data_IF_184072662353
#
_entry.id   IF_184072662353
#
_cell.length_a   1.000
_cell.length_b   1.000
_cell.length_c   1.000
_cell.angle_alpha   90.00
_cell.angle_beta   90.00
_cell.angle_gamma   90.00
#
_symmetry.space_group_name_H-M   'P 1'
#
loop_
_entity.id
_entity.type
_entity.pdbx_description
1 polymer ?
#
# COMPACT_ATOMS: atom_id res chain seq x y z
N UNK A 1 -23.51 -63.71 -24.79
CA UNK A 1 -22.81 -62.98 -23.44
C UNK A 1 -22.92 -61.68 -23.56
N UNK A 2 -23.80 -60.79 -23.08
CA UNK A 2 -23.99 -59.10 -22.73
C UNK A 2 -22.44 -59.20 -21.90
N UNK A 3 -21.72 -57.61 -21.88
CA UNK A 3 -20.76 -57.56 -20.76
C UNK A 3 -21.16 -56.24 -20.85
N UNK A 4 -22.08 -55.90 -19.63
CA UNK A 4 -22.34 -54.68 -18.59
C UNK A 4 -21.09 -53.91 -19.02
N UNK A 5 -20.77 -52.64 -19.81
CA UNK A 5 -19.86 -51.29 -19.69
C UNK A 5 -20.38 -50.70 -18.05
N UNK A 6 -19.31 -50.85 -17.12
CA UNK A 6 -19.86 -49.80 -15.75
C UNK A 6 -18.94 -48.39 -16.43
N UNK A 7 -19.66 -47.58 -15.87
CA UNK A 7 -19.32 -46.23 -15.43
C UNK A 7 -18.17 -45.61 -14.92
N UNK A 8 -17.50 -44.65 -15.81
CA UNK A 8 -16.44 -43.47 -15.38
C UNK A 8 -16.43 -42.30 -15.58
N UNK A 9 -17.21 -41.82 -14.38
CA UNK A 9 -17.65 -40.37 -14.25
C UNK A 9 -16.17 -39.75 -13.76
N UNK A 10 -14.95 -39.44 -14.31
CA UNK A 10 -13.58 -39.20 -14.69
C UNK A 10 -14.09 -37.15 -13.44
N UNK A 11 -14.37 -37.94 -11.85
CA UNK A 11 -13.98 -36.10 -11.23
C UNK A 11 -12.71 -35.20 -11.79
N UNK A 12 -12.70 -34.90 -12.89
CA UNK A 12 -12.11 -33.67 -12.95
C UNK A 12 -12.60 -31.99 -11.59
N UNK A 13 -11.21 -32.37 -11.33
CA UNK A 13 -11.22 -31.40 -9.97
C UNK A 13 -10.94 -29.79 -10.72
N UNK A 14 -11.69 -28.96 -10.11
CA UNK A 14 -11.48 -27.85 -10.32
C UNK A 14 -10.68 -26.99 -9.82
N UNK A 15 -9.12 -27.23 -10.53
CA UNK A 15 -8.07 -26.57 -10.52
C UNK A 15 -8.55 -24.78 -10.73
N UNK A 16 -9.11 -23.93 -9.45
CA UNK A 16 -9.33 -22.97 -9.31
C UNK A 16 -7.76 -21.96 -9.24
N UNK A 17 -7.37 -21.24 -10.82
CA UNK A 17 -5.76 -20.66 -10.46
C UNK A 17 -6.06 -19.34 -9.15
N UNK A 18 -5.29 -19.78 -8.46
CA UNK A 18 -4.37 -18.94 -7.49
C UNK A 18 -4.89 -17.19 -7.78
N UNK A 19 -6.17 -16.26 -8.18
CA UNK A 19 -5.96 -14.81 -8.33
C UNK A 19 -4.89 -14.12 -7.69
N UNK A 20 -3.45 -13.89 -9.13
CA UNK A 20 -2.75 -13.15 -8.31
C UNK A 20 -3.04 -11.98 -7.98
N UNK A 21 -2.58 -12.03 -6.23
CA UNK A 21 -3.10 -10.73 -6.03
C UNK A 21 -1.58 -9.77 -6.48
N UNK A 22 -1.88 -8.46 -7.47
CA UNK A 22 -1.04 -7.56 -7.93
C UNK A 22 -1.05 -6.62 -6.21
N UNK A 23 0.58 -6.48 -5.87
CA UNK A 23 0.34 -5.73 -5.39
C UNK A 23 0.56 -3.69 -5.82
N UNK A 24 -0.39 -3.40 -5.02
CA UNK A 24 -0.93 -2.07 -5.17
C UNK A 24 -0.20 -1.16 -4.06
N UNK A 25 0.30 0.38 -4.35
CA UNK A 25 0.81 0.95 -3.59
C UNK A 25 -0.14 2.24 -3.03
N UNK A 26 -0.44 2.57 -1.70
CA UNK A 26 -0.90 3.90 -1.43
C UNK A 26 -0.48 4.90 -1.70
N UNK A 27 -0.82 5.96 -1.99
CA UNK A 27 -0.20 7.72 -2.17
C UNK A 27 0.42 7.67 -0.42
N UNK A 28 1.71 8.44 -1.01
CA UNK A 28 2.45 8.45 0.10
C UNK A 28 1.93 9.38 1.21
N UNK A 29 0.66 10.05 0.90
CA UNK A 29 0.60 11.19 1.26
C UNK A 29 -0.32 10.74 2.57
N UNK A 30 -1.40 9.84 2.05
CA UNK A 30 -2.59 9.32 2.10
C UNK A 30 -1.89 8.42 3.51
N UNK A 31 -0.95 7.50 2.81
CA UNK A 31 -0.39 6.42 4.11
C UNK A 31 0.47 7.45 4.91
N UNK A 32 0.79 8.14 4.67
CA UNK A 32 1.60 9.65 6.39
C UNK A 32 0.19 9.48 7.21
N UNK A 33 -0.91 9.74 6.62
CA UNK A 33 -2.03 10.16 7.39
C UNK A 33 -2.45 9.25 8.21
N UNK A 34 -2.56 8.02 7.48
CA UNK A 34 -3.40 6.82 7.99
C UNK A 34 -2.46 5.95 9.22
N UNK A 35 -1.35 6.32 8.90
CA UNK A 35 -0.21 5.69 10.20
C UNK A 35 -0.14 6.84 11.05
N UNK A 36 -0.41 7.38 10.76
CA UNK A 36 -0.33 8.52 12.28
C UNK A 36 -2.02 8.97 12.93
N UNK A 37 -2.86 8.78 12.30
CA UNK A 37 -4.34 8.76 12.58
C UNK A 37 -4.85 7.65 13.30
N UNK A 38 -4.46 8.23 14.74
CA UNK A 38 -4.55 6.80 15.87
C UNK A 38 -5.89 6.91 16.50
N UNK A 39 -7.45 8.06 16.05
CA UNK A 39 -8.80 7.67 16.14
C UNK A 39 -9.11 7.53 14.55
N UNK A 40 -8.67 7.05 13.83
CA UNK A 40 -9.53 7.02 12.41
C UNK A 40 -10.29 7.80 12.09
N UNK A 41 -9.98 9.24 11.90
CA UNK A 41 -11.62 9.76 11.79
C UNK A 41 -11.18 10.58 10.51
N UNK A 42 -9.37 10.18 9.70
CA UNK A 42 -8.97 10.66 8.68
C UNK A 42 -8.53 12.11 8.23
N UNK A 43 -8.00 12.26 9.68
CA UNK A 43 -7.13 13.68 9.86
C UNK A 43 -5.92 13.40 10.76
N UNK A 44 -5.30 14.28 10.64
CA UNK A 44 -4.64 14.32 11.82
C UNK A 44 -4.77 15.87 12.87
N UNK A 45 -4.92 15.39 14.17
CA UNK A 45 -5.04 16.40 14.69
C UNK A 45 -3.55 17.12 15.47
N UNK A 46 -4.12 18.13 16.47
CA UNK A 46 -2.68 18.61 16.75
C UNK A 46 -1.64 17.62 17.48
N UNK A 47 -2.59 16.92 18.36
CA UNK A 47 -1.65 15.71 19.45
C UNK A 47 -1.28 14.97 18.50
N UNK A 48 -2.09 14.26 17.65
CA UNK A 48 -1.52 13.02 16.08
C UNK A 48 -0.31 13.39 15.45
N UNK A 49 -0.47 14.89 15.58
CA UNK A 49 0.47 15.85 14.29
C UNK A 49 2.25 15.62 15.84
N UNK A 50 1.57 15.91 16.57
CA UNK A 50 2.89 15.77 17.40
C UNK A 50 3.79 14.60 18.00
N UNK A 51 3.16 13.79 17.81
CA UNK A 51 3.55 12.22 17.85
C UNK A 51 3.77 11.55 16.66
N UNK A 52 3.24 12.11 15.59
CA UNK A 52 4.08 11.63 14.40
C UNK A 52 4.87 11.04 13.95
N UNK A 53 5.04 9.81 13.24
CA UNK A 53 6.49 9.22 12.67
C UNK A 53 6.31 8.68 11.14
N UNK A 54 7.87 9.14 10.60
CA UNK A 54 7.67 9.08 9.24
C UNK A 54 8.44 7.55 8.89
N UNK A 55 8.20 6.45 9.79
CA UNK A 55 9.06 5.54 9.53
C UNK A 55 8.92 5.12 8.16
N UNK A 56 9.95 4.80 7.40
CA UNK A 56 10.17 4.60 5.46
C UNK A 56 9.38 5.77 5.02
N UNK A 57 9.07 6.66 5.27
CA UNK A 57 8.38 7.82 4.68
C UNK A 57 9.71 9.08 4.36
N UNK A 58 10.16 9.44 3.80
CA UNK A 58 10.72 11.08 3.22
C UNK A 58 9.42 12.10 3.78
N UNK A 59 9.89 13.39 4.10
CA UNK A 59 8.66 13.97 4.14
C UNK A 59 9.50 15.98 3.49
N UNK A 60 8.98 16.45 3.42
CA UNK A 60 9.17 17.89 2.97
C UNK A 60 9.24 18.86 3.77
N UNK A 61 8.32 18.54 4.70
CA UNK A 61 7.83 19.69 5.94
C UNK A 61 8.65 18.57 7.46
N UNK A 62 8.36 19.67 8.76
CA UNK A 62 8.88 18.98 10.22
C UNK A 62 8.04 18.69 10.50
N UNK A 63 8.00 17.25 10.92
CA UNK A 63 6.71 16.46 11.46
C UNK A 63 7.07 17.15 12.82
N UNK A 64 5.49 17.25 13.52
CA UNK A 64 5.67 17.46 15.29
C UNK A 64 5.89 18.63 15.29
N UNK A 65 6.61 19.83 14.38
CA UNK A 65 6.51 21.46 14.27
C UNK A 65 5.21 21.98 14.60
N UNK A 66 4.64 22.68 15.66
CA UNK A 66 3.68 23.58 15.80
C UNK A 66 3.03 24.14 14.45
N UNK A 67 4.40 25.35 14.05
CA UNK A 67 4.81 26.53 13.24
C UNK A 67 4.54 25.55 11.72
N UNK A 68 5.07 24.57 11.49
CA UNK A 68 4.41 23.88 9.87
C UNK A 68 3.36 23.28 10.02
N UNK A 69 2.26 22.94 11.45
CA UNK A 69 1.04 22.13 11.62
C UNK A 69 0.11 23.36 11.15
N UNK A 70 0.62 24.82 11.42
CA UNK A 70 -0.44 25.84 11.10
C UNK A 70 -0.11 26.29 9.69
N UNK A 71 1.08 26.08 9.49
CA UNK A 71 1.47 26.43 8.28
C UNK A 71 0.32 25.48 6.80
N UNK A 72 0.03 24.23 7.42
CA UNK A 72 0.01 23.43 6.35
C UNK A 72 -1.81 23.40 6.49
N UNK A 73 -2.40 23.53 7.74
CA UNK A 73 -3.98 23.77 8.37
C UNK A 73 -4.30 25.08 7.38
N UNK A 74 -4.11 24.80 6.30
CA UNK A 74 -5.02 26.37 5.43
C UNK A 74 -6.27 26.59 5.51
N UNK A 75 -7.43 25.82 5.81
CA UNK A 75 -8.45 26.02 6.12
C UNK A 75 -9.13 26.63 7.94
N UNK A 76 -8.09 26.48 8.44
CA UNK A 76 -7.96 26.57 9.64
C UNK A 76 -8.92 25.83 10.71
N UNK A 77 -9.54 24.71 10.27
CA UNK A 77 -10.02 23.39 11.09
C UNK A 77 -9.22 22.63 11.91
N UNK A 78 -7.81 23.13 12.30
CA UNK A 78 -6.88 22.35 13.45
C UNK A 78 -7.14 20.94 13.19
N UNK A 79 -7.30 20.65 12.02
CA UNK A 79 -7.13 19.11 11.33
C UNK A 79 -6.18 19.25 9.83
N UNK A 80 -5.52 17.94 9.52
CA UNK A 80 -4.24 17.80 8.67
C UNK A 80 -5.37 16.96 8.05
N UNK A 81 -5.62 16.98 6.63
CA UNK A 81 -5.77 15.76 5.89
C UNK A 81 -4.59 16.10 4.40
N UNK A 82 -5.01 14.60 4.07
CA UNK A 82 -3.95 14.53 3.25
C UNK A 82 -3.60 15.49 2.10
N UNK A 83 -4.56 16.00 1.54
CA UNK A 83 -4.37 17.31 0.71
C UNK A 83 -3.80 18.38 0.66
N UNK A 84 -3.82 18.49 1.95
CA UNK A 84 -2.88 19.93 2.99
C UNK A 84 -1.57 19.55 3.07
N UNK A 85 -1.04 18.28 3.12
CA UNK A 85 -0.07 18.15 3.63
C UNK A 85 0.88 18.07 2.02
N UNK A 86 -0.12 18.14 0.94
CA UNK A 86 0.34 18.29 -0.68
C UNK A 86 0.94 17.10 -1.14
N UNK A 87 0.78 16.66 -2.39
CA UNK A 87 0.87 15.22 -3.20
C UNK A 87 2.07 14.83 -3.35
N UNK A 88 3.30 15.36 -3.35
CA UNK A 88 4.75 15.44 -3.55
C UNK A 88 5.17 15.49 -2.03
N UNK A 89 4.74 15.83 -1.31
CA UNK A 89 5.54 16.51 0.05
C UNK A 89 5.86 14.96 0.86
N UNK A 90 4.99 13.67 0.41
CA UNK A 90 5.86 12.72 1.00
C UNK A 90 6.08 11.29 0.26
N UNK A 91 6.97 11.04 0.56
CA UNK A 91 7.46 9.75 -0.59
C UNK A 91 8.07 8.59 0.05
N UNK A 92 7.96 7.64 -0.36
CA UNK A 92 8.36 6.05 0.45
C UNK A 92 9.76 6.35 -0.25
N UNK A 93 10.62 5.64 1.28
CA UNK A 93 12.07 5.70 1.62
C UNK A 93 12.43 4.18 0.29
N UNK A 94 11.63 3.09 0.33
CA UNK A 94 11.13 2.16 0.05
C UNK A 94 9.98 1.37 -0.21
N UNK A 95 9.47 1.45 -1.47
CA UNK A 95 8.02 0.89 -2.09
C UNK A 95 7.78 0.23 -1.77
N UNK A 96 6.80 0.10 -1.38
CA UNK A 96 5.73 -0.82 0.04
C UNK A 96 5.77 -2.56 -1.40
N UNK A 97 5.50 -2.02 -2.64
CA UNK A 97 6.03 -3.59 -3.58
C UNK A 97 7.16 -3.41 -4.25
N UNK A 98 8.19 -3.13 -3.54
CA UNK A 98 9.66 -3.24 -4.38
C UNK A 98 9.81 -4.67 -4.10
N UNK A 99 9.80 -5.36 -3.48
CA UNK A 99 10.08 -7.27 -3.08
C UNK A 99 9.72 -8.17 -3.81
N UNK A 100 8.06 -7.50 -4.46
CA UNK A 100 7.04 -8.61 -5.52
C UNK A 100 7.73 -8.07 -6.78
N UNK A 101 7.73 -7.07 -6.88
CA UNK A 101 8.53 -6.58 -8.07
C UNK A 101 9.76 -7.21 -8.35
N UNK A 102 10.75 -6.96 -7.83
CA UNK A 102 11.81 -7.49 -7.49
C UNK A 102 11.71 -9.31 -7.99
N UNK A 103 11.12 -10.05 -6.87
CA UNK A 103 11.05 -11.27 -7.23
C UNK A 103 10.34 -11.27 -8.71
N UNK A 104 9.55 -10.94 -9.17
CA UNK A 104 8.89 -11.19 -10.70
C UNK A 104 9.70 -10.83 -11.59
N UNK A 105 10.54 -9.82 -11.53
CA UNK A 105 11.71 -9.34 -12.06
C UNK A 105 12.72 -10.40 -12.57
N UNK A 106 13.23 -10.88 -11.44
CA UNK A 106 14.26 -12.18 -11.46
C UNK A 106 13.87 -13.36 -12.00
N UNK A 107 12.41 -13.79 -11.65
CA UNK A 107 11.59 -14.93 -12.77
C UNK A 107 11.42 -14.67 -14.25
N UNK A 108 11.75 -13.75 -14.57
CA UNK A 108 10.73 -13.16 -16.20
C UNK A 108 12.76 -13.60 -16.34
N UNK A 109 13.67 -13.04 -16.23
CA UNK A 109 14.83 -13.30 -16.38
C UNK A 109 15.65 -14.06 -16.40
N UNK A 110 14.88 -15.13 -15.86
CA UNK A 110 15.57 -16.70 -15.66
C UNK A 110 15.45 -17.49 -16.55
N UNK A 111 13.96 -17.34 -16.94
CA UNK A 111 12.56 -17.77 -18.13
C UNK A 111 13.70 -17.33 -19.51
N UNK A 112 13.77 -16.28 -19.29
CA UNK A 112 14.75 -15.78 -21.02
C UNK A 112 15.82 -15.87 -20.91
N UNK A 113 16.53 -16.24 -20.21
CA UNK A 113 17.73 -17.28 -20.67
C UNK A 113 18.08 -18.72 -20.49
N UNK A 114 16.86 -19.41 -20.35
CA UNK A 114 16.51 -20.87 -20.84
C UNK A 114 16.01 -21.08 -21.74
N UNK A 115 15.55 -20.12 -22.22
CA UNK A 115 15.03 -20.22 -24.07
C UNK A 115 16.49 -19.84 -24.44
#
# INVERSE_FOLDING_TARGET
MKRTMILGLSLSGLLMPLTAQACSQMQPTAAFVLINDANRDGFLDLYEWQNARSDNLQTSFQVGNLAEFARLDYNQDQKLQAAELGFDSVRYIRAPCADWEEQIRRESRFKSRVQ
#
